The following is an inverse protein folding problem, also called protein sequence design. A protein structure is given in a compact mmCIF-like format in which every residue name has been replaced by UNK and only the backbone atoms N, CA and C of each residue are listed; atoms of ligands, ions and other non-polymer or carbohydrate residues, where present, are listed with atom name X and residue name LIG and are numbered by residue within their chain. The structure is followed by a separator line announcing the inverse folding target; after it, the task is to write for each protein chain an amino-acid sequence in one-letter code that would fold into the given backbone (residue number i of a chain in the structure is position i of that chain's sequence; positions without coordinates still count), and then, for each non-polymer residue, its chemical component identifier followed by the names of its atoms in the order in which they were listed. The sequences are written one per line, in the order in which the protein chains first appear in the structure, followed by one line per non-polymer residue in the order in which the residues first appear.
data_IF_211851710157
#
_entry.id   IF_211851710157
#
_cell.length_a   1.000
_cell.length_b   1.000
_cell.length_c   1.000
_cell.angle_alpha   90.00
_cell.angle_beta   90.00
_cell.angle_gamma   90.00
#
_symmetry.space_group_name_H-M   'P 1'
#
loop_
_entity.id
_entity.type
_entity.pdbx_description
1 polymer ?
#
# COMPACT_ATOMS: atom_id res chain seq x y z
N UNK A 1 23.60 -2.77 8.92
CA UNK A 1 22.42 -3.35 9.39
C UNK A 1 21.36 -2.57 9.45
N UNK A 2 21.15 -1.27 8.91
CA UNK A 2 19.88 -0.20 9.20
C UNK A 2 19.23 -0.88 7.86
N UNK A 3 19.13 -0.95 7.29
CA UNK A 3 18.51 -1.63 5.88
C UNK A 3 17.36 -2.45 6.36
N UNK A 4 17.35 -3.61 7.04
CA UNK A 4 16.26 -4.41 7.55
C UNK A 4 15.30 -4.38 8.53
N UNK A 5 15.55 -3.52 9.29
CA UNK A 5 14.88 -2.76 10.04
C UNK A 5 13.79 -1.59 9.72
N UNK A 6 14.36 -0.80 8.74
CA UNK A 6 13.64 0.48 7.74
C UNK A 6 12.48 -0.69 7.12
N UNK A 7 13.31 -1.85 6.46
CA UNK A 7 11.74 -2.68 5.49
C UNK A 7 11.15 -2.98 6.05
N UNK A 8 10.76 -3.77 7.44
CA UNK A 8 10.51 -4.17 8.36
C UNK A 8 8.71 -3.27 8.76
N UNK A 9 10.00 -1.96 9.13
CA UNK A 9 8.58 -0.95 9.42
C UNK A 9 7.26 -0.60 8.15
N UNK A 10 8.36 -0.78 7.18
CA UNK A 10 7.16 -0.24 6.07
C UNK A 10 6.15 -1.37 5.92
N UNK A 11 6.72 -2.30 5.40
CA UNK A 11 5.69 -3.88 5.63
C UNK A 11 4.19 -3.65 7.39
N UNK A 12 4.94 -3.26 8.25
CA UNK A 12 4.02 -3.17 9.15
C UNK A 12 3.07 -2.02 8.97
N UNK A 13 3.24 -0.99 8.31
CA UNK A 13 2.38 0.11 7.98
C UNK A 13 1.39 -0.08 7.02
N UNK A 14 1.89 -0.82 5.88
CA UNK A 14 1.31 -1.09 4.44
C UNK A 14 0.43 -2.38 4.83
N UNK A 15 0.88 -3.01 6.09
CA UNK A 15 -0.74 -3.93 6.60
C UNK A 15 -1.61 -3.38 7.45
N UNK A 16 -1.08 -2.37 8.25
CA UNK A 16 -2.36 -1.84 9.10
C UNK A 16 -3.45 -1.18 7.92
N UNK A 17 -2.62 0.04 7.07
CA UNK A 17 -3.42 0.38 5.63
C UNK A 17 -4.17 -0.20 5.20
N UNK A 18 -4.44 -1.48 5.02
CA UNK A 18 -4.63 -2.65 4.14
C UNK A 18 -5.95 -3.11 5.20
N UNK A 19 -5.71 -3.47 6.13
CA UNK A 19 -6.75 -3.54 7.20
C UNK A 19 -7.98 -2.40 7.30
N UNK A 20 -7.06 -0.83 7.10
CA UNK A 20 -8.33 0.02 7.70
C UNK A 20 -9.23 -0.10 6.28
N UNK A 21 -8.56 0.07 4.75
CA UNK A 21 -9.09 0.26 4.00
C UNK A 21 -10.21 -1.04 3.46
N UNK A 22 -9.91 -2.37 4.12
CA UNK A 22 -10.70 -3.60 4.07
C UNK A 22 -12.36 -3.31 5.06
N UNK A 23 -11.54 -2.55 6.24
CA UNK A 23 -12.25 -2.17 7.57
C UNK A 23 -14.14 -1.62 7.23
N UNK A 24 -12.98 -0.41 5.88
CA UNK A 24 -13.92 0.97 5.10
C UNK A 24 -15.03 0.17 3.89
N UNK A 25 -14.92 -1.04 3.37
CA UNK A 25 -15.45 -2.14 2.82
C UNK A 25 -14.80 -1.77 0.76
N UNK A 26 -13.74 -1.06 1.23
CA UNK A 26 -13.09 -0.96 -0.32
C UNK A 26 -12.63 -2.20 -0.76
N UNK A 27 -12.44 -2.23 -2.07
CA UNK A 27 -12.18 -3.93 -3.16
C UNK A 27 -10.87 -3.04 -3.87
N UNK A 28 -11.27 -2.16 -4.57
CA UNK A 28 -10.17 -1.35 -4.99
C UNK A 28 -9.69 -0.02 -5.16
N UNK A 29 -8.45 0.16 -5.54
CA UNK A 29 -8.42 1.69 -5.17
C UNK A 29 -7.35 2.33 -6.30
N UNK A 30 -7.54 3.94 -6.71
CA UNK A 30 -6.62 4.16 -7.53
C UNK A 30 -5.00 4.76 -6.31
N UNK A 31 -3.91 4.28 -6.96
CA UNK A 31 -2.99 4.60 -6.23
C UNK A 31 -2.54 5.95 -6.56
N UNK A 32 -2.49 6.59 -5.67
CA UNK A 32 -1.30 8.10 -5.86
C UNK A 32 -0.14 7.99 -5.60
N UNK A 33 0.76 8.25 -6.16
CA UNK A 33 2.17 7.76 -6.11
C UNK A 33 3.13 9.18 -6.83
N UNK A 34 3.99 9.78 -5.83
CA UNK A 34 4.97 10.87 -6.61
C UNK A 34 6.32 9.47 -6.66
N UNK A 35 6.20 8.26 -6.56
CA UNK A 35 7.60 7.34 -6.67
C UNK A 35 6.93 5.90 -6.98
N UNK A 36 7.31 5.05 -8.02
CA UNK A 36 7.53 4.03 -8.38
C UNK A 36 7.72 2.98 -7.35
N UNK A 37 6.49 2.51 -6.26
CA UNK A 37 6.87 1.49 -5.64
C UNK A 37 5.94 0.37 -6.32
N UNK A 38 6.22 -0.72 -5.97
CA UNK A 38 5.09 -2.27 -6.01
C UNK A 38 4.56 -2.31 -4.48
N UNK A 39 3.46 -2.48 -4.31
CA UNK A 39 2.62 -2.12 -3.30
C UNK A 39 2.46 -4.01 -3.06
N UNK A 40 2.97 -4.98 -2.26
CA UNK A 40 2.51 -6.67 -2.56
C UNK A 40 1.63 -6.93 -2.15
N UNK A 41 1.23 -6.10 -0.21
CA UNK A 41 1.25 -6.45 0.85
C UNK A 41 -1.16 -6.15 0.91
N UNK A 42 -1.36 -5.46 -0.55
CA UNK A 42 -3.05 -5.17 -0.82
C UNK A 42 -3.86 -6.27 -0.90
N UNK A 43 -3.11 -6.97 -1.77
CA UNK A 43 -4.49 -8.28 -2.37
C UNK A 43 -4.65 -9.35 -1.35
N UNK A 44 -3.44 -9.35 -0.90
CA UNK A 44 -3.67 -10.43 0.92
C UNK A 44 -4.92 -9.73 1.78
N UNK A 45 -5.56 -8.57 1.68
CA UNK A 45 -6.72 -7.98 2.23
C UNK A 45 -7.73 -8.36 1.29
N UNK A 46 -7.55 -8.44 0.17
CA UNK A 46 -9.17 -8.42 -0.86
C UNK A 46 -9.30 -7.15 -1.56
N UNK A 47 -7.95 -5.98 -1.56
CA UNK A 47 -7.69 -5.14 -2.20
C UNK A 47 -6.94 -5.02 -3.30
N UNK A 48 -7.72 -4.73 -4.56
CA UNK A 48 -6.68 -4.20 -6.03
C UNK A 48 -6.46 -3.19 -6.39
N UNK A 49 -5.16 -2.65 -6.60
CA UNK A 49 -4.91 -1.21 -7.28
C UNK A 49 -5.10 -1.32 -8.38
N UNK A 50 -6.30 -0.48 -8.93
CA UNK A 50 -6.92 -0.64 -10.36
C UNK A 50 -5.54 0.24 -11.19
N UNK A 51 -5.56 1.10 -10.44
CA UNK A 51 -4.31 2.33 -11.42
C UNK A 51 -3.21 2.51 -10.79
N UNK A 52 -1.86 3.30 -10.76
CA UNK A 52 -1.36 3.70 -10.42
C UNK A 52 -1.26 5.18 -10.85
N UNK A 53 -1.31 6.63 -10.47
CA UNK A 53 -1.38 7.79 -11.23
C UNK A 53 -0.14 8.77 -10.80
N UNK A 54 0.12 9.43 -10.78
CA UNK A 54 1.34 10.40 -10.60
C UNK A 54 0.79 11.73 -9.57
N UNK A 55 0.55 11.68 -8.47
CA UNK A 55 0.94 12.38 -7.24
C UNK A 55 1.43 14.01 -7.97
N UNK A 56 0.75 14.73 -9.08
CA UNK A 56 0.70 15.73 -9.32
C UNK A 56 0.93 16.88 -7.53
N UNK A 57 1.96 18.02 -7.64
CA UNK A 57 1.84 19.05 -6.13
C UNK A 57 0.89 20.27 -6.62
#
# INVERSE_FOLDING_TARGET
TTSEAARTTSWREIGLGAQILRDLGLTSIILLSSTPRKYVGLEGFGIEIAATEGLES
#
